data_IF_178398266550
#
_entry.id   IF_178398266550
#
_cell.length_a   1.000
_cell.length_b   1.000
_cell.length_c   1.000
_cell.angle_alpha   90.00
_cell.angle_beta   90.00
_cell.angle_gamma   90.00
#
_symmetry.space_group_name_H-M   'P 1'
#
loop_
_entity.id
_entity.type
_entity.pdbx_description
1 polymer ?
#
# COMPACT_ATOMS: atom_id res chain seq x y z
N UNK A 1 -58.38 -7.81 -4.15
CA UNK A 1 -57.57 -8.11 -3.14
C UNK A 1 -56.79 -7.43 -2.77
N UNK A 2 -56.48 -6.31 -2.32
CA UNK A 2 -55.37 -5.87 -1.42
C UNK A 2 -54.02 -6.16 -1.93
N UNK A 3 -53.45 -4.97 -2.40
CA UNK A 3 -51.62 -4.58 -2.41
C UNK A 3 -51.68 -3.67 -1.39
N UNK A 4 -50.49 -4.54 -0.35
CA UNK A 4 -50.01 -3.92 0.59
C UNK A 4 -48.43 -3.63 0.13
N UNK A 5 -48.00 -1.72 0.15
CA UNK A 5 -47.39 -1.55 -0.17
C UNK A 5 -46.34 -1.26 1.36
N UNK A 6 -45.23 -1.75 1.54
CA UNK A 6 -44.54 -1.59 2.38
C UNK A 6 -43.23 -0.63 1.76
N UNK A 7 -43.19 0.93 1.53
CA UNK A 7 -42.27 1.38 1.33
C UNK A 7 -41.07 1.86 2.29
N UNK A 8 -40.22 1.53 2.80
CA UNK A 8 -39.26 1.75 3.84
C UNK A 8 -38.79 3.32 3.26
N UNK A 9 -38.89 4.41 3.56
CA UNK A 9 -38.18 5.44 3.41
C UNK A 9 -36.41 5.69 4.04
N UNK A 10 -35.96 5.27 2.61
CA UNK A 10 -34.06 5.67 3.25
C UNK A 10 -34.26 7.28 3.46
N UNK A 11 -33.85 7.96 4.22
CA UNK A 11 -33.81 9.00 4.72
C UNK A 11 -32.22 9.32 4.18
N UNK A 12 -32.20 9.55 2.98
CA UNK A 12 -30.97 10.57 3.00
C UNK A 12 -30.88 11.30 3.62
N UNK A 13 -29.78 11.33 3.97
CA UNK A 13 -29.19 12.13 5.48
C UNK A 13 -27.56 13.02 4.25
N UNK A 14 -28.60 14.25 3.66
CA UNK A 14 -27.50 15.01 3.38
C UNK A 14 -26.39 15.84 4.06
N UNK A 15 -25.24 15.37 3.89
CA UNK A 15 -24.11 15.92 4.71
C UNK A 15 -24.59 17.59 4.50
N UNK A 16 -24.75 17.84 5.68
CA UNK A 16 -24.88 19.17 6.03
C UNK A 16 -23.47 19.89 5.48
N UNK A 17 -23.66 20.60 4.29
CA UNK A 17 -21.82 22.31 4.08
C UNK A 17 -21.78 22.85 5.38
N UNK A 18 -21.63 22.27 6.28
CA UNK A 18 -20.40 23.07 7.19
C UNK A 18 -18.91 23.50 6.56
N UNK A 19 -19.61 24.97 6.39
CA UNK A 19 -18.65 26.07 5.71
C UNK A 19 -17.23 25.97 6.53
N UNK A 20 -16.28 25.55 6.20
CA UNK A 20 -14.80 24.36 7.02
C UNK A 20 -14.03 25.36 6.59
N UNK A 21 -13.44 25.89 7.97
CA UNK A 21 -11.85 27.42 7.80
C UNK A 21 -10.64 26.10 8.10
N UNK A 22 -9.32 26.73 8.59
CA UNK A 22 -8.21 26.13 8.23
C UNK A 22 -7.94 25.30 9.84
N UNK A 23 -7.15 24.80 9.36
CA UNK A 23 -7.06 24.10 11.35
C UNK A 23 -6.85 24.78 12.29
N UNK A 24 -7.85 23.72 13.09
CA UNK A 24 -8.22 24.16 14.36
C UNK A 24 -6.83 25.40 15.09
N UNK A 25 -6.61 26.83 14.97
CA UNK A 25 -5.56 26.61 15.73
C UNK A 25 -5.60 27.01 17.65
N UNK A 26 -4.53 27.02 18.39
CA UNK A 26 -4.45 26.78 19.54
C UNK A 26 -5.38 28.20 19.78
N UNK A 27 -6.32 28.13 20.89
CA UNK A 27 -6.89 28.75 21.35
C UNK A 27 -5.87 30.19 21.53
N UNK A 28 -6.37 31.61 21.20
CA UNK A 28 -5.75 32.89 21.41
C UNK A 28 -5.01 33.07 22.92
N UNK A 29 -5.82 32.66 23.73
CA UNK A 29 -4.79 33.06 25.20
C UNK A 29 -4.07 31.87 25.58
N UNK A 30 -3.53 30.56 24.88
CA UNK A 30 -2.77 29.46 24.96
C UNK A 30 -1.23 30.81 25.68
N UNK A 31 -0.55 30.17 26.87
CA UNK A 31 0.51 30.48 26.83
C UNK A 31 1.91 29.67 26.56
N UNK A 32 2.42 30.53 26.15
CA UNK A 32 4.14 30.03 25.42
C UNK A 32 4.48 28.94 26.44
N UNK A 33 4.33 28.16 27.44
CA UNK A 33 4.45 27.05 27.99
C UNK A 33 3.82 26.17 27.74
N UNK A 34 2.06 26.79 27.48
CA UNK A 34 1.09 25.10 26.74
C UNK A 34 1.47 25.22 25.19
N UNK A 35 1.82 26.12 24.67
CA UNK A 35 2.41 25.55 23.29
C UNK A 35 3.62 24.93 23.16
N UNK A 36 4.94 25.09 24.18
CA UNK A 36 6.06 24.16 24.52
C UNK A 36 5.32 22.66 24.53
N UNK A 37 4.51 22.66 25.52
CA UNK A 37 4.04 21.18 25.90
C UNK A 37 3.55 20.66 24.88
N UNK A 38 2.88 21.52 23.80
CA UNK A 38 2.73 20.19 22.32
C UNK A 38 3.44 20.21 21.74
N UNK A 39 4.79 20.24 21.74
CA UNK A 39 6.17 19.85 20.87
C UNK A 39 6.43 18.03 21.22
N UNK A 40 7.00 17.46 20.49
CA UNK A 40 7.24 16.10 21.13
C UNK A 40 8.16 16.12 22.24
N UNK A 41 8.04 15.03 23.33
CA UNK A 41 8.62 15.30 24.28
C UNK A 41 10.52 15.51 24.40
N UNK A 42 11.01 14.66 23.68
CA UNK A 42 12.32 15.21 22.87
C UNK A 42 12.38 16.05 22.81
N UNK A 43 11.97 17.37 21.94
CA UNK A 43 12.29 18.57 21.58
C UNK A 43 11.96 19.96 22.72
N UNK A 44 10.88 19.33 24.13
CA UNK A 44 10.68 20.21 24.71
C UNK A 44 11.46 21.29 25.64
N UNK A 45 12.85 20.62 25.82
CA UNK A 45 13.98 20.84 26.93
C UNK A 45 14.99 22.05 26.01
N UNK A 46 14.77 21.84 24.64
CA UNK A 46 15.68 22.59 23.96
C UNK A 46 14.49 23.66 23.38
N UNK A 47 13.42 23.37 22.76
CA UNK A 47 12.79 24.48 22.83
C UNK A 47 12.17 25.65 23.77
N UNK A 48 12.14 25.09 24.96
CA UNK A 48 12.28 25.86 26.34
C UNK A 48 13.38 26.86 26.15
N UNK A 49 14.88 26.22 26.27
CA UNK A 49 15.80 27.11 26.41
C UNK A 49 15.89 27.93 24.99
N UNK A 50 15.70 28.05 23.96
CA UNK A 50 15.40 28.53 23.38
C UNK A 50 14.95 29.77 22.88
N UNK A 51 13.07 29.57 23.75
CA UNK A 51 12.28 30.79 23.76
C UNK A 51 12.63 31.47 24.99
N UNK A 52 13.35 30.79 26.09
CA UNK A 52 13.70 31.97 27.18
C UNK A 52 14.94 33.06 27.03
N UNK A 53 15.70 32.43 25.59
CA UNK A 53 16.88 32.92 25.03
C UNK A 53 16.29 34.21 24.27
N UNK A 54 15.30 34.57 24.01
CA UNK A 54 15.00 35.92 23.40
C UNK A 54 13.65 35.90 22.81
N UNK A 55 13.30 37.27 23.05
CA UNK A 55 11.27 37.13 22.52
C UNK A 55 10.80 36.96 21.22
N UNK A 56 12.12 37.16 20.20
CA UNK A 56 11.97 37.00 18.84
C UNK A 56 11.67 35.34 18.49
N UNK A 57 12.77 34.23 19.28
CA UNK A 57 12.59 33.18 19.50
C UNK A 57 11.40 32.83 19.64
N UNK A 58 10.78 33.15 21.15
CA UNK A 58 9.43 32.75 21.38
C UNK A 58 8.53 32.92 20.41
N UNK A 59 8.42 34.10 19.63
CA UNK A 59 7.22 34.38 18.70
C UNK A 59 7.23 33.35 17.60
N UNK A 60 8.13 32.34 17.46
CA UNK A 60 7.80 31.10 16.10
C UNK A 60 7.49 29.89 16.64
N UNK A 61 7.19 30.19 17.92
CA UNK A 61 5.93 28.81 18.78
C UNK A 61 4.57 29.12 18.16
N UNK A 62 4.67 30.42 17.45
CA UNK A 62 2.83 30.42 16.83
C UNK A 62 3.17 31.02 15.27
N UNK A 63 4.67 31.58 15.21
CA UNK A 63 4.21 32.24 13.39
C UNK A 63 5.16 30.97 12.88
N UNK A 64 5.75 29.94 13.41
CA UNK A 64 6.84 28.85 12.07
C UNK A 64 6.82 28.25 13.19
N UNK A 65 6.22 27.43 13.54
CA UNK A 65 6.55 26.09 14.94
C UNK A 65 7.83 25.48 14.11
N UNK A 66 7.69 24.62 12.81
CA UNK A 66 8.58 24.05 12.31
C UNK A 66 10.56 24.40 12.01
N UNK A 67 10.30 25.64 12.03
CA UNK A 67 11.93 26.49 12.49
C UNK A 67 12.07 26.25 13.42
N UNK A 68 11.43 26.30 14.79
CA UNK A 68 11.40 26.45 16.26
C UNK A 68 11.70 24.85 16.31
N UNK A 69 11.36 23.79 15.64
CA UNK A 69 11.51 22.49 16.06
C UNK A 69 12.59 22.00 15.17
N UNK A 70 12.95 22.71 13.95
CA UNK A 70 14.47 22.32 13.29
C UNK A 70 15.45 22.84 13.93
N UNK A 71 15.39 24.24 14.56
CA UNK A 71 16.65 24.85 15.61
C UNK A 71 16.59 24.22 17.12
N UNK A 72 15.85 23.59 17.26
CA UNK A 72 15.83 22.76 18.77
C UNK A 72 16.35 21.29 18.30
N UNK A 73 16.25 20.75 17.66
CA UNK A 73 16.69 19.23 16.97
C UNK A 73 18.22 19.65 16.22
N UNK A 74 18.90 18.51 16.16
CA UNK A 74 20.14 18.17 15.66
C UNK A 74 20.06 18.32 14.15
N UNK A 75 19.20 18.77 13.05
CA UNK A 75 19.22 19.13 11.88
C UNK A 75 19.97 20.46 11.75
N UNK A 76 20.84 20.02 10.38
CA UNK A 76 21.88 20.77 9.72
C UNK A 76 22.96 21.00 10.66
N UNK A 77 23.50 21.86 10.13
CA UNK A 77 25.72 22.10 11.03
C UNK A 77 24.96 23.26 11.98
N UNK A 78 26.11 22.64 12.82
CA UNK A 78 25.80 23.77 14.33
C UNK A 78 26.23 25.06 13.61
N UNK A 79 26.72 25.44 12.61
CA UNK A 79 27.15 26.55 11.55
C UNK A 79 25.99 27.78 11.36
N UNK A 80 25.23 26.52 10.44
CA UNK A 80 23.85 27.06 9.84
C UNK A 80 22.79 27.25 11.21
N UNK A 81 22.30 26.91 12.13
CA UNK A 81 21.98 27.02 13.49
C UNK A 81 21.94 28.10 14.20
N UNK A 82 23.33 28.74 14.59
CA UNK A 82 24.04 29.85 14.96
C UNK A 82 23.61 30.79 14.32
N UNK A 83 23.95 31.04 12.72
CA UNK A 83 23.35 31.96 12.03
C UNK A 83 21.78 32.07 11.82
N UNK A 84 21.53 31.07 11.90
CA UNK A 84 20.00 31.46 12.17
C UNK A 84 19.06 32.18 13.25
N UNK A 85 19.95 31.68 14.11
CA UNK A 85 19.61 32.47 15.49
C UNK A 85 20.15 33.77 15.37
N UNK A 86 20.95 34.00 14.95
CA UNK A 86 21.45 35.91 14.73
C UNK A 86 20.63 36.33 14.32
N UNK A 87 20.45 35.72 12.96
CA UNK A 87 18.93 36.76 12.41
C UNK A 87 17.77 36.88 12.75
N UNK A 88 17.29 35.91 13.40
CA UNK A 88 16.35 35.58 14.24
C UNK A 88 16.43 36.68 15.04
N UNK A 89 17.29 37.19 15.76
CA UNK A 89 17.34 38.07 17.07
C UNK A 89 17.51 38.89 16.18
N UNK A 90 17.87 39.53 14.76
CA UNK A 90 18.31 40.70 14.12
C UNK A 90 16.86 41.31 13.86
N UNK A 91 16.01 40.34 13.43
CA UNK A 91 14.89 40.12 13.00
C UNK A 91 14.62 40.28 11.33
N UNK A 92 15.66 39.42 10.97
CA UNK A 92 15.15 38.94 9.41
C UNK A 92 13.91 39.04 9.00
N UNK A 93 13.49 39.08 7.75
CA UNK A 93 12.45 38.18 7.12
C UNK A 93 12.68 36.77 7.31
N UNK A 94 11.37 35.78 7.85
CA UNK A 94 11.28 34.37 8.11
C UNK A 94 11.37 34.00 6.90
N UNK A 95 11.38 34.14 5.68
CA UNK A 95 11.74 33.34 4.36
C UNK A 95 13.43 33.54 4.26
N UNK A 96 14.06 34.29 4.97
CA UNK A 96 15.85 34.05 4.94
C UNK A 96 15.88 33.48 6.02
N UNK A 97 15.64 33.43 6.74
CA UNK A 97 16.29 32.55 8.05
C UNK A 97 15.56 30.98 7.58
N UNK A 98 14.51 30.77 6.70
CA UNK A 98 14.24 29.52 6.56
C UNK A 98 14.97 28.96 5.34
N UNK A 99 15.92 30.00 4.62
CA UNK A 99 16.59 29.38 3.73
C UNK A 99 17.91 29.09 3.99
N UNK A 100 18.22 29.51 5.43
CA UNK A 100 19.40 29.13 5.75
C UNK A 100 19.41 27.86 6.65
N UNK A 101 18.34 27.39 7.08
CA UNK A 101 17.95 26.24 8.09
C UNK A 101 17.75 25.08 6.93
N UNK A 102 17.55 25.33 5.52
CA UNK A 102 16.61 24.58 4.65
C UNK A 102 15.44 24.03 4.81
N UNK A 103 14.84 25.49 4.85
CA UNK A 103 13.41 24.80 5.34
C UNK A 103 12.26 25.19 4.56
N UNK A 104 11.26 24.34 4.29
CA UNK A 104 10.40 24.92 2.91
C UNK A 104 9.00 25.84 4.00
N UNK A 105 8.90 26.91 3.29
CA UNK A 105 7.50 27.40 3.55
C UNK A 105 6.34 27.27 4.09
N UNK A 106 6.59 26.05 3.15
CA UNK A 106 4.58 25.30 3.65
C UNK A 106 4.23 25.34 5.26
N UNK A 107 5.84 24.32 5.82
CA UNK A 107 5.83 23.79 7.01
C UNK A 107 5.48 24.65 8.07
N UNK A 108 5.30 26.34 7.55
CA UNK A 108 4.81 27.09 8.80
C UNK A 108 3.40 27.80 9.16
N UNK A 109 2.53 26.61 8.20
CA UNK A 109 1.05 26.46 8.81
C UNK A 109 0.68 25.21 9.74
N UNK A 110 1.89 24.62 9.84
CA UNK A 110 1.19 22.93 10.64
C UNK A 110 1.54 23.50 12.36
N UNK A 111 0.77 22.73 13.38
CA UNK A 111 0.91 22.91 14.67
C UNK A 111 2.00 22.27 15.36
N UNK A 112 2.60 23.15 16.23
CA UNK A 112 3.64 22.33 17.17
C UNK A 112 3.84 21.02 17.10
N UNK A 113 2.70 20.24 17.58
CA UNK A 113 2.76 18.70 17.99
C UNK A 113 3.26 17.91 15.90
N UNK A 114 2.77 18.64 15.03
CA UNK A 114 3.37 18.06 13.94
C UNK A 114 4.28 17.76 13.85
N UNK A 115 5.10 18.63 14.81
CA UNK A 115 6.90 18.32 14.82
C UNK A 115 7.17 17.45 15.69
N UNK A 116 7.92 16.24 14.74
CA UNK A 116 9.19 15.78 15.69
C UNK A 116 10.43 15.80 15.07
N UNK A 117 11.44 14.50 14.66
CA UNK A 117 12.29 14.63 14.57
C UNK A 117 12.64 14.85 12.58
N UNK A 118 12.76 15.87 11.93
CA UNK A 118 12.70 16.60 10.49
C UNK A 118 13.79 15.52 9.90
N UNK A 119 13.51 15.05 8.67
CA UNK A 119 14.79 14.29 8.25
C UNK A 119 15.58 15.66 7.62
N UNK A 120 16.52 15.29 6.89
CA UNK A 120 17.66 16.25 6.80
C UNK A 120 17.26 16.97 5.49
N UNK A 121 16.37 16.42 4.13
CA UNK A 121 16.07 16.60 3.07
C UNK A 121 14.32 16.84 3.50
N UNK A 122 13.82 17.89 2.88
CA UNK A 122 12.59 18.16 2.93
C UNK A 122 11.83 18.37 1.14
N UNK A 123 10.87 18.51 0.75
CA UNK A 123 10.69 19.13 -0.04
C UNK A 123 10.32 20.56 -0.43
N UNK A 124 11.24 20.91 -1.24
CA UNK A 124 11.40 22.27 -1.17
C UNK A 124 10.77 22.39 -2.73
N UNK A 125 10.15 22.09 -3.48
CA UNK A 125 9.60 22.85 -4.61
C UNK A 125 8.13 23.80 -4.33
N UNK A 126 8.59 24.37 -5.15
CA UNK A 126 7.37 25.62 -5.10
C UNK A 126 5.70 25.28 -5.53
N UNK A 127 6.01 24.08 -6.50
CA UNK A 127 4.99 23.73 -6.99
C UNK A 127 4.18 22.62 -6.24
N UNK A 128 4.96 21.62 -4.93
CA UNK A 128 4.72 20.64 -3.96
C UNK A 128 4.04 21.82 -2.98
N UNK A 129 4.97 23.53 -2.44
CA UNK A 129 4.25 24.07 -1.64
C UNK A 129 3.16 24.48 -1.64
N UNK A 130 2.95 25.00 -3.20
CA UNK A 130 1.74 25.81 -3.24
C UNK A 130 0.38 24.26 -3.42
N UNK A 131 0.87 23.32 -3.39
CA UNK A 131 -0.43 21.90 -3.33
C UNK A 131 -0.43 21.54 -2.14
N UNK A 132 0.26 21.26 -1.41
CA UNK A 132 0.09 20.52 -0.27
C UNK A 132 -0.43 21.78 1.05
N UNK A 133 -0.04 23.06 0.59
CA UNK A 133 -0.89 23.73 1.82
C UNK A 133 -2.50 23.81 1.41
N UNK A 134 -2.94 23.37 0.57
CA UNK A 134 -4.41 23.07 0.46
C UNK A 134 -5.22 21.67 1.06
N UNK A 135 -3.86 20.73 1.76
CA UNK A 135 -4.65 19.35 2.12
C UNK A 135 -3.76 18.84 3.53
N UNK A 136 -3.17 20.04 3.96
CA UNK A 136 -2.86 20.57 5.56
C UNK A 136 -4.23 19.79 6.44
N UNK A 137 -4.02 18.85 7.56
CA UNK A 137 -4.88 18.38 7.67
C UNK A 137 -5.65 19.21 8.89
N UNK A 138 -7.22 18.77 9.02
CA UNK A 138 -7.58 19.91 9.70
C UNK A 138 -7.70 20.05 10.95
N UNK A 139 -7.85 18.48 11.13
CA UNK A 139 -7.77 18.45 12.84
C UNK A 139 -5.66 18.51 13.47
N UNK A 140 -5.89 18.45 15.13
CA UNK A 140 -4.55 18.79 14.75
C UNK A 140 -3.64 17.74 15.44
N UNK A 141 -4.85 16.73 16.00
CA UNK A 141 -3.76 15.00 16.01
C UNK A 141 -3.77 14.36 14.98
N UNK A 142 -4.07 15.04 13.59
CA UNK A 142 -3.76 14.02 12.65
C UNK A 142 -2.43 15.13 12.06
N UNK A 143 -2.04 15.87 12.67
CA UNK A 143 -0.89 16.74 11.81
C UNK A 143 0.31 15.96 11.95
N UNK A 144 0.86 15.50 13.13
CA UNK A 144 1.87 14.56 13.41
C UNK A 144 2.25 13.56 12.13
N UNK A 145 1.32 12.51 12.14
CA UNK A 145 1.11 11.41 11.50
C UNK A 145 1.08 11.22 9.93
N UNK A 146 0.17 12.78 9.94
CA UNK A 146 0.07 13.03 8.28
C UNK A 146 1.17 13.90 8.10
N UNK A 147 2.34 14.47 8.45
CA UNK A 147 3.56 15.13 8.21
C UNK A 147 4.44 13.69 7.27
N UNK A 148 4.46 12.81 8.51
CA UNK A 148 5.51 12.02 8.52
C UNK A 148 5.10 10.86 7.26
N UNK A 149 3.69 10.86 7.22
CA UNK A 149 3.20 9.50 6.07
C UNK A 149 3.62 10.50 4.72
N UNK A 150 3.73 12.18 4.83
CA UNK A 150 4.18 13.23 3.78
C UNK A 150 5.22 12.67 3.46
N UNK A 151 6.48 13.02 4.06
CA UNK A 151 7.97 13.21 3.94
C UNK A 151 8.47 11.97 3.49
N UNK A 152 7.40 10.73 4.16
CA UNK A 152 8.02 9.12 3.45
C UNK A 152 7.40 9.28 2.29
N UNK A 153 5.77 9.62 1.91
CA UNK A 153 5.70 9.26 0.24
C UNK A 153 6.85 10.42 -0.72
N UNK A 154 6.80 11.06 -0.38
CA UNK A 154 7.94 12.32 -1.13
C UNK A 154 9.45 11.14 -1.41
N UNK A 155 9.94 11.05 0.11
CA UNK A 155 11.65 10.37 -0.24
C UNK A 155 11.08 8.68 -0.92
N UNK A 156 9.83 8.09 -0.37
CA UNK A 156 9.79 6.73 -0.88
C UNK A 156 9.10 6.72 -2.46
N UNK A 157 8.88 7.92 -3.07
CA UNK A 157 8.43 7.88 -4.58
C UNK A 157 8.72 9.42 -5.42
N UNK A 158 8.13 10.22 -4.81
CA UNK A 158 7.88 11.74 -5.33
C UNK A 158 6.67 12.52 -4.55
N UNK A 159 6.99 13.80 -5.27
CA UNK A 159 5.77 15.27 -4.64
C UNK A 159 4.50 14.90 -5.55
N UNK A 160 4.48 14.28 -6.53
CA UNK A 160 3.33 14.14 -6.85
C UNK A 160 2.49 12.84 -6.38
N UNK A 161 3.13 11.66 -5.82
CA UNK A 161 2.31 10.86 -4.95
C UNK A 161 2.12 11.28 -3.43
N UNK A 162 3.11 12.00 -3.24
CA UNK A 162 3.23 12.58 -1.64
C UNK A 162 1.49 13.45 -1.40
N UNK A 163 1.78 14.29 -2.73
CA UNK A 163 0.53 15.39 -3.09
C UNK A 163 -0.96 14.83 -3.15
N UNK A 164 -0.75 13.81 -3.81
CA UNK A 164 -1.80 12.45 -3.59
C UNK A 164 -1.98 11.98 -2.82
N UNK A 165 -1.16 11.19 -1.65
CA UNK A 165 -1.52 10.69 -0.25
C UNK A 165 -1.71 12.34 0.56
N UNK A 166 -1.69 13.14 0.53
CA UNK A 166 -1.97 14.18 1.69
C UNK A 166 -3.68 14.74 0.94
N UNK A 167 -4.40 14.44 -0.19
CA UNK A 167 -5.51 14.23 -0.18
C UNK A 167 -6.47 13.57 0.81
N UNK A 168 -6.17 12.36 0.99
CA UNK A 168 -6.64 11.05 1.55
C UNK A 168 -7.34 10.61 2.56
N UNK A 169 -8.18 10.20 3.36
CA UNK A 169 -8.56 10.62 4.65
C UNK A 169 -8.42 9.32 5.47
N UNK A 170 -7.06 9.42 5.42
CA UNK A 170 -6.42 8.03 6.30
C UNK A 170 -5.96 8.33 7.55
N UNK A 171 -5.80 9.29 7.93
CA UNK A 171 -4.45 10.20 8.94
C UNK A 171 -5.47 9.96 10.21
N UNK A 172 -6.60 9.77 10.40
CA UNK A 172 -7.08 9.78 11.93
C UNK A 172 -6.76 8.91 12.75
N UNK A 173 -6.54 7.56 12.48
CA UNK A 173 -5.43 6.94 13.28
C UNK A 173 -3.75 6.94 13.32
N UNK A 174 -3.32 6.87 13.98
CA UNK A 174 -1.70 6.91 14.11
C UNK A 174 -1.24 5.90 13.20
N UNK A 175 -0.37 5.55 13.45
CA UNK A 175 1.03 4.17 12.63
C UNK A 175 2.23 4.55 12.31
N UNK A 176 2.98 3.45 11.70
CA UNK A 176 4.58 3.43 11.23
C UNK A 176 4.02 4.13 9.77
N UNK A 177 4.45 4.92 9.44
CA UNK A 177 4.23 4.84 8.16
C UNK A 177 4.89 4.91 7.44
N UNK A 178 6.10 4.21 6.95
CA UNK A 178 6.79 3.22 6.30
C UNK A 178 6.30 2.10 6.08
N UNK A 179 5.82 1.35 7.45
CA UNK A 179 5.54 -0.01 6.95
C UNK A 179 4.26 0.43 6.04
N UNK A 180 3.29 0.82 6.89
CA UNK A 180 1.79 1.33 6.23
C UNK A 180 1.69 1.91 4.60
N UNK A 181 2.69 2.60 4.22
CA UNK A 181 2.72 3.23 2.95
C UNK A 181 3.76 2.65 1.94
N UNK A 182 4.87 1.83 2.00
CA UNK A 182 5.45 0.94 1.81
C UNK A 182 5.29 -0.12 0.69
N UNK A 183 4.39 -0.44 0.48
CA UNK A 183 4.20 -1.40 -0.88
C UNK A 183 2.92 -0.17 -1.84
N UNK A 184 1.96 0.72 -1.17
CA UNK A 184 1.63 2.08 -1.95
C UNK A 184 2.54 2.55 -2.52
N UNK A 185 3.75 2.48 -1.81
CA UNK A 185 4.85 3.82 -2.34
C UNK A 185 5.28 3.18 -3.62
N UNK A 186 5.65 1.69 -3.21
CA UNK A 186 6.80 0.80 -4.11
C UNK A 186 5.77 0.37 -5.23
N UNK A 187 4.98 0.82 -5.52
CA UNK A 187 3.74 0.05 -6.41
C UNK A 187 3.72 1.83 -7.22
N UNK A 188 3.19 2.62 -7.02
CA UNK A 188 3.60 4.14 -7.74
C UNK A 188 4.44 4.42 -8.04
N UNK A 189 5.94 3.96 -7.95
CA UNK A 189 7.01 4.48 -8.13
C UNK A 189 7.32 3.28 -9.24
N UNK A 190 7.03 2.02 -9.39
CA UNK A 190 7.11 1.46 -10.24
C UNK A 190 6.22 1.22 -11.24
N UNK A 191 5.24 2.00 -10.96
CA UNK A 191 4.22 2.18 -12.31
C UNK A 191 4.86 3.13 -13.03
N UNK A 192 5.78 3.67 -12.96
CA UNK A 192 6.79 4.93 -13.91
C UNK A 192 7.57 4.55 -14.45
N UNK A 193 8.39 3.40 -14.39
CA UNK A 193 9.37 2.45 -14.50
C UNK A 193 9.63 1.44 -15.45
N UNK A 194 9.27 2.05 -17.03
CA UNK A 194 8.48 0.84 -17.75
C UNK A 194 9.23 -0.15 -17.92
N UNK A 195 10.97 0.10 -17.61
CA UNK A 195 11.84 -0.97 -18.26
C UNK A 195 12.12 -1.95 -16.90
N UNK A 196 11.84 -1.83 -15.87
CA UNK A 196 11.68 -2.77 -14.59
C UNK A 196 10.39 -3.98 -14.67
N UNK A 197 11.46 -5.17 -14.31
CA UNK A 197 10.39 -6.33 -13.77
C UNK A 197 9.37 -6.38 -13.49
N UNK A 198 8.98 -5.83 -12.05
CA UNK A 198 8.26 -5.03 -11.48
C UNK A 198 7.14 -4.46 -11.91
N UNK A 199 7.54 -3.50 -12.88
CA UNK A 199 6.46 -2.79 -13.93
C UNK A 199 5.07 -3.93 -14.67
N UNK A 200 6.38 -4.73 -15.12
CA UNK A 200 5.30 -5.58 -15.99
C UNK A 200 4.53 -6.40 -14.86
N UNK A 201 4.87 -6.21 -14.06
CA UNK A 201 3.42 -6.93 -12.92
C UNK A 201 2.49 -6.37 -12.77
N UNK A 202 2.56 -4.95 -13.26
CA UNK A 202 1.23 -3.85 -12.54
C UNK A 202 0.28 -3.92 -14.11
N UNK A 203 -0.97 -3.89 -13.89
CA UNK A 203 -2.53 -4.25 -14.48
C UNK A 203 -2.40 -2.69 -14.69
N UNK A 204 -2.71 -1.88 -13.23
CA UNK A 204 -3.41 -0.64 -13.19
C UNK A 204 -2.53 0.03 -13.05
N UNK A 205 -1.64 1.33 -13.69
CA UNK A 205 -0.49 2.07 -13.17
C UNK A 205 -0.95 2.90 -12.44
N UNK A 206 -0.16 3.19 -11.34
CA UNK A 206 -0.37 4.69 -10.63
C UNK A 206 -0.67 6.31 -11.36
N UNK A 207 -1.64 6.77 -10.95
CA UNK A 207 -1.54 8.49 -11.42
C UNK A 207 -1.92 9.27 -10.45
N UNK A 208 -1.95 10.36 -10.80
CA UNK A 208 -1.88 11.46 -10.07
C UNK A 208 -3.71 10.95 -9.47
N UNK A 209 -4.50 10.69 -10.72
CA UNK A 209 -6.09 10.97 -10.57
C UNK A 209 -6.91 9.46 -10.08
N UNK A 210 -5.95 8.72 -10.01
CA UNK A 210 -6.24 7.11 -9.45
C UNK A 210 -7.04 7.60 -7.89
N UNK A 211 -8.52 6.75 -8.07
CA UNK A 211 -9.05 6.83 -6.93
C UNK A 211 -7.86 5.87 -5.66
N UNK A 212 -8.66 6.53 -4.46
CA UNK A 212 -7.87 5.38 -3.20
C UNK A 212 -7.84 4.17 -3.07
N UNK A 213 -9.25 4.00 -3.25
CA UNK A 213 -9.85 2.13 -3.43
C UNK A 213 -9.05 1.43 -4.62
N UNK A 214 -9.00 2.22 -5.79
CA UNK A 214 -8.54 1.37 -7.02
C UNK A 214 -6.90 1.28 -7.13
N UNK A 215 -6.15 2.46 -6.29
CA UNK A 215 -4.83 2.53 -6.01
C UNK A 215 -3.99 1.16 -5.05
N UNK A 216 -4.87 1.29 -3.76
CA UNK A 216 -4.74 -0.08 -3.05
C UNK A 216 -4.98 -1.09 -3.58
N UNK A 217 -6.33 -1.31 -4.31
CA UNK A 217 -6.42 -3.02 -4.81
C UNK A 217 -5.58 -3.14 -6.23
N UNK A 218 -4.68 -2.11 -6.93
CA UNK A 218 -4.13 -2.39 -7.43
C UNK A 218 -2.27 -2.46 -6.93
N UNK A 219 -2.16 -1.42 -6.16
CA UNK A 219 -1.05 -2.25 -4.93
C UNK A 219 -0.97 -3.69 -4.64
N UNK A 220 -2.32 -3.88 -4.07
CA UNK A 220 -2.29 -5.43 -3.73
C UNK A 220 -2.25 -6.46 -4.46
N UNK A 221 -2.81 -6.08 -5.56
CA UNK A 221 -2.60 -7.07 -6.79
C UNK A 221 -1.09 -7.53 -7.57
N UNK A 222 -0.76 -5.94 -7.36
CA UNK A 222 0.79 -5.93 -7.63
C UNK A 222 1.78 -6.75 -6.63
N UNK A 223 1.35 -6.65 -5.85
CA UNK A 223 2.24 -7.41 -4.41
C UNK A 223 2.05 -9.08 -4.30
N UNK A 224 0.54 -9.44 -4.79
CA UNK A 224 0.66 -10.72 -5.17
C UNK A 224 1.11 -11.33 -6.64
N UNK A 225 1.63 -10.79 -6.75
CA UNK A 225 2.14 -10.88 -8.13
C UNK A 225 3.40 -11.30 -8.38
N UNK A 226 4.16 -10.24 -7.38
CA UNK A 226 5.15 -10.29 -6.87
C UNK A 226 5.92 -11.78 -6.22
N UNK A 227 4.63 -11.99 -5.26
CA UNK A 227 4.81 -12.97 -4.13
C UNK A 227 4.88 -14.55 -5.18
N UNK A 228 3.78 -14.47 -6.36
CA UNK A 228 3.29 -15.31 -7.03
C UNK A 228 5.05 -15.75 -7.80
N UNK A 229 5.13 -14.87 -8.47
CA UNK A 229 6.58 -14.82 -9.24
C UNK A 229 8.09 -15.39 -8.30
N UNK A 230 8.00 -14.61 -7.36
CA UNK A 230 9.12 -15.61 -6.27
C UNK A 230 8.61 -16.77 -5.60
N UNK A 231 7.42 -17.20 -5.58
CA UNK A 231 6.94 -18.68 -4.88
C UNK A 231 6.76 -19.95 -6.09
N UNK A 232 6.70 -19.56 -7.12
CA UNK A 232 6.80 -20.36 -8.60
C UNK A 232 7.21 -20.24 -9.25
N UNK A 233 8.66 -20.03 -9.35
CA UNK A 233 9.67 -20.08 -10.28
C UNK A 233 9.57 -21.57 -11.43
N UNK A 234 9.94 -21.56 -12.60
CA UNK A 234 9.70 -22.58 -13.35
C UNK A 234 9.73 -23.93 -12.78
N UNK A 235 9.39 -25.31 -12.83
CA UNK A 235 10.29 -26.44 -12.32
C UNK A 235 9.24 -26.41 -10.73
N UNK A 236 8.58 -25.30 -9.97
CA UNK A 236 8.66 -25.91 -8.84
C UNK A 236 7.03 -26.52 -8.66
N UNK A 237 6.30 -26.55 -9.32
CA UNK A 237 5.01 -27.62 -9.21
C UNK A 237 5.40 -28.41 -10.63
N UNK A 238 6.26 -29.63 -9.80
CA UNK A 238 6.65 -31.07 -10.66
C UNK A 238 5.36 -31.72 -10.80
N UNK A 239 4.23 -31.70 -10.09
CA UNK A 239 2.69 -32.62 -10.26
C UNK A 239 1.61 -31.63 -10.25
N UNK A 240 0.91 -31.77 -11.51
CA UNK A 240 -0.30 -31.40 -11.49
C UNK A 240 -1.64 -31.75 -10.90
N UNK A 241 -0.72 -32.83 -10.09
CA UNK A 241 -2.23 -34.13 -9.47
C UNK A 241 -3.02 -34.66 -10.25
N UNK A 242 -3.53 -33.78 -11.39
CA UNK A 242 -4.46 -34.54 -12.77
C UNK A 242 -3.58 -34.19 -14.11
N UNK A 243 -3.86 -35.34 -14.59
CA UNK A 243 -3.05 -35.18 -16.23
C UNK A 243 -4.18 -33.90 -17.00
N UNK A 244 -3.12 -33.56 -18.38
CA UNK A 244 -3.19 -32.83 -19.09
C UNK A 244 -4.60 -33.50 -19.82
N UNK A 245 -5.79 -33.54 -20.61
CA UNK A 245 -6.47 -34.05 -21.26
C UNK A 245 -7.64 -33.04 -22.36
N UNK A 246 -8.71 -33.93 -23.20
CA UNK A 246 -9.61 -33.30 -23.29
C UNK A 246 -10.59 -33.78 -23.30
N UNK A 247 -12.01 -33.31 -22.80
CA UNK A 247 -13.50 -33.87 -22.82
C UNK A 247 -14.57 -32.76 -23.67
N UNK A 248 -15.50 -33.22 -24.74
CA UNK A 248 -16.20 -32.49 -25.14
C UNK A 248 -15.92 -31.13 -26.15
N UNK A 249 -14.58 -31.32 -26.71
CA UNK A 249 -14.13 -30.48 -27.44
C UNK A 249 -13.51 -29.36 -26.45
N UNK A 250 -13.33 -29.23 -25.42
CA UNK A 250 -12.64 -28.58 -24.16
C UNK A 250 -11.41 -29.55 -23.92
N UNK A 251 -10.13 -28.56 -23.74
CA UNK A 251 -8.75 -28.88 -23.50
C UNK A 251 -8.38 -28.01 -22.05
N UNK A 252 -8.18 -29.26 -21.40
CA UNK A 252 -8.49 -28.79 -19.85
C UNK A 252 -6.02 -28.94 -19.36
N UNK A 253 -5.25 -28.09 -19.64
CA UNK A 253 -4.11 -28.17 -19.26
C UNK A 253 -3.90 -27.28 -17.83
N UNK A 254 -3.12 -27.88 -17.29
CA UNK A 254 -2.30 -27.62 -15.26
C UNK A 254 -1.64 -26.37 -16.24
N UNK A 255 -1.18 -25.21 -15.29
CA UNK A 255 -0.59 -24.15 -14.75
C UNK A 255 0.42 -24.70 -13.59
N UNK A 256 1.73 -24.70 -14.21
CA UNK A 256 2.84 -24.86 -13.70
C UNK A 256 3.66 -24.10 -13.03
N UNK A 257 3.32 -22.74 -13.43
CA UNK A 257 4.93 -21.60 -12.89
C UNK A 257 3.42 -20.30 -13.11
N UNK A 258 4.44 -19.41 -12.53
CA UNK A 258 3.58 -18.16 -12.46
C UNK A 258 3.79 -17.17 -13.98
N UNK A 259 4.14 -17.54 -15.08
CA UNK A 259 4.50 -17.22 -16.35
C UNK A 259 2.46 -17.65 -16.52
N UNK A 260 2.69 -19.01 -16.44
CA UNK A 260 1.41 -19.81 -16.96
C UNK A 260 -0.12 -18.80 -16.55
N UNK A 261 -0.11 -18.94 -15.28
CA UNK A 261 -0.87 -18.90 -13.94
C UNK A 261 -1.03 -16.78 -14.26
N UNK A 262 -0.40 -16.33 -14.53
CA UNK A 262 -0.49 -14.45 -14.91
C UNK A 262 -0.57 -14.45 -16.45
N UNK A 263 -0.51 -15.40 -17.46
CA UNK A 263 -0.89 -15.65 -18.72
C UNK A 263 -2.81 -15.96 -18.47
N UNK A 264 -2.61 -16.41 -17.64
CA UNK A 264 -4.36 -17.06 -17.85
C UNK A 264 -5.18 -16.03 -16.79
N UNK A 265 -4.44 -15.21 -15.75
CA UNK A 265 -5.19 -13.79 -15.25
C UNK A 265 -5.18 -13.11 -16.01
N UNK A 266 -4.36 -12.68 -16.71
CA UNK A 266 -4.69 -11.31 -17.88
C UNK A 266 -5.71 -12.03 -18.81
N UNK A 267 -5.84 -13.03 -19.34
CA UNK A 267 -6.27 -13.42 -20.55
C UNK A 267 -7.75 -13.84 -20.00
N UNK A 268 -8.17 -14.24 -18.69
CA UNK A 268 -9.29 -14.30 -18.08
C UNK A 268 -9.78 -13.09 -17.44
N UNK A 269 -9.25 -11.83 -17.33
CA UNK A 269 -9.51 -10.86 -16.41
C UNK A 269 -10.02 -11.51 -14.91
N UNK A 270 -9.12 -12.52 -14.32
CA UNK A 270 -9.72 -13.01 -13.45
C UNK A 270 -8.86 -12.91 -12.29
N UNK A 271 -9.10 -13.51 -10.76
CA UNK A 271 -8.11 -13.76 -9.57
C UNK A 271 -7.35 -14.41 -9.57
N UNK A 272 -6.63 -15.49 -10.92
CA UNK A 272 -5.80 -16.42 -11.04
C UNK A 272 -4.51 -16.35 -9.90
N UNK A 273 -3.92 -15.14 -10.32
CA UNK A 273 -2.71 -14.81 -9.75
C UNK A 273 -2.69 -14.49 -8.44
N UNK A 274 -3.79 -14.89 -7.61
CA UNK A 274 -3.99 -14.57 -5.97
C UNK A 274 -3.95 -15.75 -5.80
N UNK A 275 -3.80 -17.03 -6.39
CA UNK A 275 -3.52 -18.53 -5.47
C UNK A 275 -1.83 -19.10 -5.50
N UNK A 276 -1.28 -18.21 -4.85
CA UNK A 276 0.67 -18.33 -4.84
C UNK A 276 0.55 -19.41 -3.25
N UNK A 277 -0.06 -18.99 -2.24
CA UNK A 277 0.41 -19.40 -1.25
C UNK A 277 -0.88 -20.84 -1.20
N UNK A 278 -2.26 -20.81 -1.47
CA UNK A 278 -3.04 -21.79 -1.82
C UNK A 278 -2.26 -22.92 -2.30
N UNK A 279 -1.81 -22.52 -3.99
CA UNK A 279 -0.74 -23.45 -4.80
C UNK A 279 0.25 -24.42 -3.90
N UNK A 280 1.25 -23.21 -3.20
CA UNK A 280 2.30 -23.37 -2.83
C UNK A 280 2.04 -24.63 -1.28
N UNK A 281 1.06 -24.28 -0.54
CA UNK A 281 0.55 -25.00 0.43
C UNK A 281 0.06 -26.25 0.23
N UNK A 282 -0.23 -26.90 -1.25
CA UNK A 282 -0.70 -28.15 -2.10
C UNK A 282 -2.13 -28.42 -1.44
N UNK A 283 -2.84 -26.81 -1.29
CA UNK A 283 -3.90 -26.60 -1.00
C UNK A 283 -4.88 -26.67 -2.58
N UNK A 284 -4.48 -26.31 -3.71
CA UNK A 284 -5.13 -26.15 -4.94
C UNK A 284 -4.04 -26.62 -6.46
N UNK A 285 -4.67 -26.98 -7.03
CA UNK A 285 -3.91 -26.98 -8.70
C UNK A 285 -4.82 -26.24 -9.21
N UNK A 286 -4.32 -25.65 -10.66
CA UNK A 286 -5.43 -24.37 -11.62
C UNK A 286 -4.76 -25.39 -12.86
N UNK A 287 -6.12 -25.24 -13.90
CA UNK A 287 -6.12 -25.49 -15.20
C UNK A 287 -7.03 -24.53 -15.72
N UNK A 288 -6.02 -23.88 -17.24
CA UNK A 288 -6.96 -23.53 -17.99
C UNK A 288 -8.07 -24.49 -18.80
N UNK A 289 -8.77 -23.79 -18.74
CA UNK A 289 -9.77 -24.86 -19.66
C UNK A 289 -10.13 -23.50 -21.23
N UNK A 290 -10.01 -24.80 -22.36
CA UNK A 290 -9.36 -24.00 -23.63
C UNK A 290 -10.51 -24.63 -24.68
N UNK A 291 -11.80 -23.90 -25.42
CA UNK A 291 -11.87 -24.50 -26.71
C UNK A 291 -11.39 -23.78 -27.96
N UNK A 292 -11.27 -24.60 -28.87
CA UNK A 292 -10.45 -24.42 -29.93
C UNK A 292 -9.12 -23.66 -29.61
N UNK A 293 -8.54 -23.96 -28.81
CA UNK A 293 -7.31 -23.30 -28.66
C UNK A 293 -7.28 -21.59 -28.04
N UNK A 294 -8.65 -21.37 -27.38
CA UNK A 294 -9.18 -20.27 -26.67
C UNK A 294 -9.09 -20.20 -25.25
N UNK A 295 -8.80 -19.26 -24.06
CA UNK A 295 -9.40 -19.69 -22.95
C UNK A 295 -10.76 -19.28 -23.05
N UNK A 296 -11.24 -20.16 -22.21
CA UNK A 296 -12.91 -20.13 -21.76
C UNK A 296 -13.13 -19.56 -19.97
N UNK A 297 -12.01 -20.83 -19.29
CA UNK A 297 -12.64 -20.92 -17.79
C UNK A 297 -11.54 -21.00 -17.51
N UNK A 298 -11.44 -20.95 -16.07
CA UNK A 298 -10.26 -21.36 -15.10
C UNK A 298 -10.76 -22.10 -14.55
N UNK A 299 -10.19 -23.41 -14.32
CA UNK A 299 -10.44 -24.51 -13.33
C UNK A 299 -9.50 -24.04 -11.79
N UNK A 300 -9.92 -24.62 -10.90
CA UNK A 300 -9.49 -25.22 -9.75
C UNK A 300 -9.38 -26.42 -8.96
N UNK A 301 -9.17 -27.12 -9.33
CA UNK A 301 -9.03 -28.78 -8.31
C UNK A 301 -8.78 -28.75 -6.61
N UNK A 302 -9.13 -29.36 -5.96
CA UNK A 302 -8.35 -29.53 -4.78
C UNK A 302 -9.29 -30.49 -3.70
N UNK A 303 -9.14 -30.76 -2.19
CA UNK A 303 -9.32 -31.11 -1.52
C UNK A 303 -11.06 -31.54 -1.39
N UNK A 304 -11.84 -32.61 -1.59
CA UNK A 304 -13.25 -32.46 -1.60
C UNK A 304 -13.47 -31.98 -0.11
N UNK A 305 -14.39 -30.91 0.15
CA UNK A 305 -14.31 -30.43 1.52
C UNK A 305 -15.45 -31.33 2.51
N UNK A 306 -15.72 -32.89 2.12
CA UNK A 306 -16.44 -33.41 3.00
C UNK A 306 -15.61 -34.91 2.91
N UNK A 307 -14.67 -35.46 1.67
CA UNK A 307 -14.68 -36.59 1.38
C UNK A 307 -12.83 -36.06 1.72
N UNK A 308 -12.09 -36.55 2.72
CA UNK A 308 -10.78 -36.40 2.73
C UNK A 308 -10.44 -37.18 1.98
N UNK A 309 -8.88 -36.55 1.13
CA UNK A 309 -8.20 -37.32 0.33
C UNK A 309 -9.09 -37.76 -1.03
N UNK A 310 -10.13 -37.11 -1.58
CA UNK A 310 -10.83 -37.71 -2.71
C UNK A 310 -10.52 -35.81 -3.33
N UNK A 311 -10.26 -35.32 -4.51
CA UNK A 311 -9.94 -34.19 -5.64
C UNK A 311 -11.16 -34.02 -6.05
N UNK A 312 -11.46 -32.82 -6.06
CA UNK A 312 -12.64 -32.17 -6.62
C UNK A 312 -12.38 -30.79 -7.30
N UNK A 313 -13.98 -30.42 -7.95
CA UNK A 313 -13.41 -29.64 -8.75
C UNK A 313 -13.92 -28.21 -7.51
N UNK A 314 -13.19 -27.33 -7.11
CA UNK A 314 -13.31 -26.34 -6.10
C UNK A 314 -13.76 -25.22 -6.73
N UNK A 315 -13.61 -24.99 -7.92
CA UNK A 315 -14.01 -24.08 -8.28
C UNK A 315 -14.30 -23.62 -10.11
N UNK A 316 -14.88 -23.21 -10.97
CA UNK A 316 -15.29 -23.28 -12.25
C UNK A 316 -15.43 -21.93 -12.39
N UNK A 317 -14.30 -20.84 -13.46
CA UNK A 317 -14.76 -19.38 -13.60
C UNK A 317 -14.75 -18.92 -15.03
N UNK A 318 -15.37 -18.39 -15.21
CA UNK A 318 -15.21 -17.87 -16.85
C UNK A 318 -14.48 -16.74 -16.71
N UNK A 319 -14.36 -15.80 -17.43
CA UNK A 319 -13.94 -14.55 -17.93
C UNK A 319 -14.17 -13.38 -16.98
N UNK A 320 -13.59 -12.59 -16.19
CA UNK A 320 -14.15 -11.66 -14.72
C UNK A 320 -14.79 -12.03 -14.06
N UNK A 321 -13.98 -14.06 -13.75
CA UNK A 321 -15.03 -14.38 -12.25
C UNK A 321 -16.19 -14.79 -12.74
N UNK A 322 -16.74 -14.68 -13.80
CA UNK A 322 -18.48 -14.90 -14.50
C UNK A 322 -18.47 -16.44 -13.99
N UNK A 323 -19.93 -17.15 -13.60
CA UNK A 323 -20.04 -18.60 -14.01
C UNK A 323 -20.00 -18.80 -15.33
N UNK A 324 -19.14 -20.14 -15.38
CA UNK A 324 -18.97 -20.99 -16.79
C UNK A 324 -20.12 -21.55 -17.06
N UNK A 325 -20.33 -21.59 -18.26
CA UNK A 325 -21.42 -22.52 -18.91
C UNK A 325 -21.95 -24.10 -18.67
N UNK A 326 -22.81 -23.74 -19.06
CA UNK A 326 -23.46 -25.30 -18.68
C UNK A 326 -22.52 -26.51 -19.17
N UNK A 327 -22.12 -26.27 -20.32
CA UNK A 327 -21.12 -26.95 -20.95
C UNK A 327 -19.71 -27.34 -20.81
N UNK A 328 -19.26 -26.06 -20.46
CA UNK A 328 -17.63 -26.12 -19.64
C UNK A 328 -18.03 -26.94 -18.15
N UNK A 329 -19.13 -27.01 -17.44
CA UNK A 329 -19.03 -27.61 -16.62
C UNK A 329 -19.46 -29.09 -16.84
N UNK A 330 -19.73 -29.54 -18.44
CA UNK A 330 -20.30 -31.21 -18.38
C UNK A 330 -19.00 -31.93 -18.51
N UNK A 331 -18.24 -30.67 -19.54
CA UNK A 331 -16.92 -31.12 -19.99
C UNK A 331 -15.34 -31.44 -18.93
N UNK A 332 -15.84 -30.67 -17.71
CA UNK A 332 -15.11 -30.56 -16.66
C UNK A 332 -15.32 -31.62 -15.68
N UNK A 333 -16.55 -31.75 -15.61
CA UNK A 333 -17.13 -33.38 -14.67
C UNK A 333 -16.58 -34.78 -16.02
N UNK A 334 -16.69 -34.97 -17.02
CA UNK A 334 -16.57 -35.78 -17.64
C UNK A 334 -15.09 -35.90 -17.61
N UNK A 335 -14.05 -34.65 -17.76
CA UNK A 335 -12.36 -34.97 -18.09
C UNK A 335 -12.28 -35.51 -16.19
N UNK A 336 -12.97 -35.17 -15.13
CA UNK A 336 -12.42 -35.39 -14.14
C UNK A 336 -12.80 -37.15 -13.99
N UNK A 337 -13.43 -37.51 -14.25
CA UNK A 337 -14.19 -38.78 -14.16
C UNK A 337 -13.31 -39.86 -15.10
N UNK A 338 -12.66 -39.21 -16.09
CA UNK A 338 -11.67 -39.86 -16.64
C UNK A 338 -9.92 -40.13 -16.05
N UNK A 339 -10.03 -39.22 -14.99
CA UNK A 339 -8.43 -38.75 -14.07
C UNK A 339 -8.45 -40.43 -13.35
N UNK A 340 -7.08 -40.85 -13.48
CA UNK A 340 -6.30 -42.06 -12.64
C UNK A 340 -5.90 -41.03 -10.97
N UNK A 341 -6.14 -41.51 -10.14
CA UNK A 341 -5.20 -40.81 -8.99
C UNK A 341 -6.34 -39.43 -8.31
N UNK A 342 -7.43 -39.63 -8.31
CA UNK A 342 -8.81 -38.78 -7.93
C UNK A 342 -8.41 -39.16 -6.45
N UNK A 343 -8.20 -40.34 -6.08
CA UNK A 343 -7.64 -40.50 -4.08
C UNK A 343 -6.37 -39.67 -4.37
N UNK A 344 -6.10 -39.08 -3.16
CA UNK A 344 -4.60 -38.56 -3.06
C UNK A 344 -5.14 -37.97 -1.44
N UNK A 345 -3.93 -38.88 -0.45
CA UNK A 345 -4.00 -38.44 1.00
C UNK A 345 -3.09 -37.27 1.00
N UNK A 346 -3.97 -36.27 1.12
CA UNK A 346 -3.12 -35.01 1.81
C UNK A 346 -2.07 -35.17 2.41
N UNK A 347 -0.63 -34.81 1.75
CA UNK A 347 0.55 -34.94 2.63
C UNK A 347 0.60 -34.20 3.94
N UNK A 348 0.83 -35.48 5.10
CA UNK A 348 0.63 -35.39 6.45
C UNK A 348 1.20 -34.18 7.49
N UNK A 349 2.31 -33.89 6.61
CA UNK A 349 2.61 -32.85 7.03
C UNK A 349 3.00 -31.77 5.28
N UNK A 350 2.75 -30.62 5.65
CA UNK A 350 3.03 -29.58 4.77
C UNK A 350 4.53 -30.04 4.30
N UNK A 351 4.48 -31.04 3.36
CA UNK A 351 6.28 -31.42 2.50
C UNK A 351 7.18 -30.11 2.84
N UNK A 352 8.02 -30.40 3.64
CA UNK A 352 9.29 -29.23 3.24
C UNK A 352 9.43 -28.91 2.09
N UNK A 353 9.01 -29.99 0.77
CA UNK A 353 9.26 -29.68 -0.53
C UNK A 353 8.80 -28.38 -1.10
N UNK A 354 7.55 -27.80 -0.70
CA UNK A 354 7.53 -26.76 -0.60
C UNK A 354 6.83 -25.62 0.03
N UNK A 355 8.20 -25.49 1.15
CA UNK A 355 7.76 -25.05 2.53
C UNK A 355 8.69 -23.38 1.58
N UNK A 356 7.92 -23.02 0.76
CA UNK A 356 8.08 -21.56 0.20
C UNK A 356 9.22 -20.82 0.63
N UNK A 357 10.28 -21.18 -0.25
CA UNK A 357 11.12 -21.02 0.02
C UNK A 357 11.23 -19.84 -1.26
N UNK A 358 10.99 -18.07 -0.89
CA UNK A 358 10.75 -17.72 -1.87
C UNK A 358 12.12 -17.20 -2.75
N UNK A 359 12.10 -16.81 -3.87
CA UNK A 359 13.08 -17.06 -4.81
C UNK A 359 14.01 -15.43 -4.41
N UNK A 360 14.92 -15.61 -3.32
CA UNK A 360 15.70 -14.09 -3.08
C UNK A 360 16.28 -13.33 -4.15
N UNK A 361 16.96 -14.44 -5.14
CA UNK A 361 17.20 -13.78 -6.41
C UNK A 361 16.32 -12.77 -7.01
N UNK A 362 15.48 -13.36 -7.02
CA UNK A 362 14.18 -12.83 -7.77
C UNK A 362 13.94 -11.83 -6.77
N UNK A 363 14.10 -11.90 -5.41
CA UNK A 363 13.27 -10.31 -4.85
C UNK A 363 14.00 -9.41 -5.32
N UNK A 364 15.61 -9.90 -4.97
CA UNK A 364 16.75 -8.61 -5.50
C UNK A 364 16.50 -7.84 -6.38
N UNK A 365 16.46 -8.53 -7.51
CA UNK A 365 15.91 -8.29 -9.05
C UNK A 365 14.73 -7.53 -9.24
N UNK A 366 13.70 -7.68 -8.69
CA UNK A 366 12.54 -6.94 -8.71
C UNK A 366 12.62 -5.75 -7.98
N UNK A 367 13.78 -6.06 -6.62
CA UNK A 367 13.50 -4.73 -5.88
C UNK A 367 14.13 -3.80 -5.79
N UNK A 368 16.09 -4.17 -6.06
CA UNK A 368 17.21 -3.39 -6.66
C UNK A 368 16.81 -2.23 -7.32
N UNK A 369 16.00 -1.96 -8.30
CA UNK A 369 15.54 0.01 -9.25
C UNK A 369 15.31 0.40 -8.01
N UNK A 370 14.11 0.10 -7.37
CA UNK A 370 13.46 0.43 -5.71
C UNK A 370 14.46 1.23 -5.02
N UNK A 371 15.15 0.17 -4.53
CA UNK A 371 16.06 0.50 -3.52
C UNK A 371 17.18 1.62 -3.86
N UNK A 372 17.58 1.52 -4.91
CA UNK A 372 18.74 2.00 -5.69
C UNK A 372 18.66 3.63 -5.89
N UNK A 373 16.84 4.06 -6.07
CA UNK A 373 16.80 5.10 -6.66
C UNK A 373 16.35 6.04 -5.04
N UNK A 374 15.73 5.02 -4.26
CA UNK A 374 14.82 5.72 -2.73
C UNK A 374 16.29 5.66 -1.45
N UNK A 375 17.38 5.28 -1.82
CA UNK A 375 18.21 4.88 -0.51
C UNK A 375 18.09 3.75 -0.14
N UNK A 376 18.28 2.86 -0.88
CA UNK A 376 18.34 1.51 0.35
C UNK A 376 16.76 0.74 0.58
N UNK A 377 15.83 1.45 0.29
CA UNK A 377 14.26 1.40 1.03
C UNK A 377 14.43 0.50 2.23
N UNK A 378 14.88 1.44 3.19
CA UNK A 378 15.33 0.38 4.57
C UNK A 378 13.77 0.35 5.36
N UNK A 379 12.65 0.33 4.74
CA UNK A 379 10.93 -0.16 4.94
C UNK A 379 10.77 -1.15 4.41
N UNK A 380 11.51 -1.78 3.50
CA UNK A 380 11.40 -3.07 2.95
C UNK A 380 12.27 -4.17 3.25
N UNK A 381 12.00 -5.13 4.01
CA UNK A 381 12.94 -6.19 4.23
C UNK A 381 14.14 -6.84 3.13
N UNK A 382 15.18 -6.88 3.43
CA UNK A 382 15.59 -7.31 2.46
C UNK A 382 15.88 -9.01 1.92
N UNK A 383 15.05 -9.82 2.82
CA UNK A 383 15.03 -11.10 2.20
C UNK A 383 13.21 -11.21 2.24
N UNK A 384 13.29 -11.73 1.51
CA UNK A 384 11.58 -12.20 0.97
C UNK A 384 10.58 -13.93 2.00
N UNK A 385 10.19 -13.36 2.54
CA UNK A 385 9.37 -14.00 3.83
C UNK A 385 7.70 -14.41 3.97
N UNK A 386 7.63 -15.22 4.17
CA UNK A 386 6.18 -15.26 4.44
C UNK A 386 5.62 -14.17 5.85
N UNK A 387 6.23 -14.24 6.70
CA UNK A 387 5.99 -12.98 7.62
C UNK A 387 6.07 -12.04 7.20
N UNK A 388 6.98 -11.37 6.55
CA UNK A 388 6.86 -10.08 5.57
C UNK A 388 5.66 -10.03 4.99
N UNK A 389 5.58 -10.89 4.09
CA UNK A 389 4.09 -10.16 3.17
C UNK A 389 2.82 -10.71 4.42
N UNK A 390 2.90 -11.39 5.47
CA UNK A 390 1.49 -11.24 5.95
C UNK A 390 1.71 -9.99 6.68
N UNK A 391 2.66 -9.47 7.31
CA UNK A 391 2.80 -8.24 7.81
C UNK A 391 2.65 -6.70 7.03
N UNK A 392 2.86 -7.19 5.49
CA UNK A 392 2.23 -5.87 4.77
C UNK A 392 1.11 -6.25 4.34
N UNK A 393 0.68 -7.20 3.98
CA UNK A 393 -0.49 -7.68 3.93
C UNK A 393 -1.92 -7.13 5.23
N UNK A 394 -1.43 -7.00 6.79
CA UNK A 394 -2.11 -6.40 7.34
C UNK A 394 -1.77 -4.96 7.71
N UNK A 395 -0.89 -4.94 6.72
CA UNK A 395 -0.82 -3.06 6.76
C UNK A 395 -1.67 -2.41 5.68
N UNK A 396 -2.11 -3.06 4.76
CA UNK A 396 -2.87 -2.92 3.56
C UNK A 396 -4.34 -3.25 4.16
N UNK A 397 -4.43 -4.32 4.65
CA UNK A 397 -5.65 -4.48 5.46
C UNK A 397 -6.22 -3.11 6.04
N UNK A 398 -5.23 -2.59 7.01
CA UNK A 398 -5.69 -1.45 7.63
C UNK A 398 -5.79 -0.19 6.91
N UNK A 399 -4.91 0.30 6.34
CA UNK A 399 -5.48 1.10 5.06
C UNK A 399 -7.05 1.22 4.22
N UNK A 400 -7.22 -0.09 3.98
CA UNK A 400 -8.77 -0.71 3.21
C UNK A 400 -9.69 -0.01 4.83
N UNK A 401 -9.22 -0.42 5.41
CA UNK A 401 -9.93 -0.52 6.97
C UNK A 401 -10.29 1.73 7.04
N UNK A 402 -9.05 2.45 7.03
CA UNK A 402 -8.52 3.78 7.06
C UNK A 402 -10.08 4.55 5.89
N UNK A 403 -9.35 3.93 4.89
CA UNK A 403 -9.91 4.46 3.43
C UNK A 403 -11.19 3.94 3.31
N UNK A 404 -11.73 3.34 4.05
CA UNK A 404 -13.54 2.82 3.73
C UNK A 404 -13.51 1.79 2.84
N UNK A 405 -12.39 1.31 2.11
CA UNK A 405 -12.50 0.14 0.70
C UNK A 405 -13.49 -0.94 1.19
N UNK A 406 -14.47 -1.13 0.85
CA UNK A 406 -15.39 -2.10 1.51
C UNK A 406 -15.51 -3.39 0.42
N UNK A 407 -14.71 -3.73 -0.57
CA UNK A 407 -14.63 -4.39 -1.57
C UNK A 407 -12.72 -5.50 -1.32
N UNK A 408 -12.60 -5.25 -0.10
CA UNK A 408 -11.32 -5.91 0.29
C UNK A 408 -11.22 -7.61 0.36
N UNK A 409 -11.95 -7.66 -1.27
CA UNK A 409 -11.86 -9.64 -0.47
C UNK A 409 -10.59 -10.33 -0.66
N UNK A 410 -9.53 -10.18 -0.46
CA UNK A 410 -8.56 -10.77 -0.17
C UNK A 410 -7.96 -11.09 1.04
N UNK A 411 -8.40 -11.76 1.85
CA UNK A 411 -8.13 -12.16 2.98
C UNK A 411 -7.70 -13.44 2.93
#
# INVERSE_FOLDING_TARGET
MDIVAMRNATEVVEPRKRTLRATQPLPASASVDDVIKCFQRELRGEVKRLVRSSPRIAELTTVYPGMLAALASERGSAAQRREAIALIRDGAPLKVVARVLDLPMWLRRLPPDAFGSLPSQLPQSEKFGRRIVARLPRLREESAFWLQSILFAERACDEDFATWLASQRIFTDGGDSQKLFAVLAAYAWFSRQPTTEAHRLIVVPWRPEIAFDTALCAAKSWFNRVRLVLQLPTGMIEDAWLASGEARGYTFKPLLNHSEILGEAQAMQNCADQYAERIVRGKCRLFSVQSNGVRCATLEIGQHPREIGVLSILQLKARHNSAATLDVWQAAYMWLAQQQGLKRIPPLTPSHVLNGTFDQTAWQRIMSPYRDAVGAAEWFDTAASNLMFCAYDAEMADLARRGGVSSWLFT
#
